data_IF_268155524019
#
_entry.id   IF_268155524019
#
_cell.length_a   1.000
_cell.length_b   1.000
_cell.length_c   1.000
_cell.angle_alpha   90.00
_cell.angle_beta   90.00
_cell.angle_gamma   90.00
#
_symmetry.space_group_name_H-M   'P 1'
#
loop_
_entity.id
_entity.type
_entity.pdbx_description
1 polymer ?
#
# COMPACT_ATOMS: atom_id res chain seq x y z
N UNK A 1 1.42 -1.98 16.58
CA UNK A 1 0.20 -1.32 15.51
C UNK A 1 -0.08 -2.36 14.98
N UNK A 2 -0.94 -2.31 13.95
CA UNK A 2 -1.38 -3.75 12.99
C UNK A 2 -0.25 -3.94 11.82
N UNK A 3 0.30 -2.59 11.29
CA UNK A 3 1.55 -2.46 10.41
C UNK A 3 2.80 -3.20 10.48
N UNK A 4 3.07 -3.62 12.44
CA UNK A 4 4.00 -3.34 13.02
C UNK A 4 3.96 -5.34 12.68
N UNK A 5 2.98 -6.04 12.40
CA UNK A 5 2.65 -7.29 12.43
C UNK A 5 3.40 -8.50 13.75
N UNK A 6 2.97 -7.70 14.71
CA UNK A 6 3.26 -8.92 15.92
C UNK A 6 2.59 -9.83 16.03
N UNK A 7 3.42 -11.43 16.13
CA UNK A 7 2.69 -12.64 16.17
C UNK A 7 1.33 -12.36 17.09
N UNK A 8 0.38 -13.10 16.11
CA UNK A 8 -1.42 -13.65 16.96
C UNK A 8 -1.14 -13.70 18.21
N UNK A 9 -0.45 -14.48 18.61
CA UNK A 9 -0.02 -15.07 20.00
C UNK A 9 -0.05 -14.00 21.14
N UNK A 10 0.49 -12.73 20.17
CA UNK A 10 1.24 -11.73 21.88
C UNK A 10 -0.42 -11.06 22.02
N UNK A 11 -1.59 -11.42 20.95
CA UNK A 11 -2.18 -10.55 21.21
C UNK A 11 -3.62 -11.50 22.38
N UNK A 12 -3.53 -12.95 22.04
CA UNK A 12 -4.35 -13.58 22.94
C UNK A 12 -3.63 -13.37 24.18
N UNK A 13 -2.18 -13.12 24.51
CA UNK A 13 -1.87 -12.82 26.03
C UNK A 13 -2.23 -11.47 26.60
N UNK A 14 -2.20 -10.38 25.75
CA UNK A 14 -2.60 -8.92 25.92
C UNK A 14 -4.04 -9.05 26.27
N UNK A 15 -5.01 -9.85 26.12
CA UNK A 15 -6.50 -9.57 25.72
C UNK A 15 -6.63 -11.02 27.08
N UNK A 16 -5.66 -11.85 27.88
CA UNK A 16 -6.14 -12.69 29.01
C UNK A 16 -5.63 -11.08 30.41
N UNK A 17 -4.59 -10.67 29.77
CA UNK A 17 -4.17 -9.16 30.86
C UNK A 17 -5.44 -8.42 30.91
N UNK A 18 -6.06 -7.84 29.96
CA UNK A 18 -6.72 -6.97 29.77
C UNK A 18 -8.14 -7.80 30.35
N UNK A 19 -8.97 -9.13 30.29
CA UNK A 19 -9.58 -9.83 30.73
C UNK A 19 -9.73 -10.19 32.48
N UNK A 20 -8.61 -10.01 32.81
CA UNK A 20 -7.64 -10.47 34.30
C UNK A 20 -8.10 -9.07 35.14
N UNK A 21 -6.87 -7.96 34.23
CA UNK A 21 -7.54 -6.13 34.84
C UNK A 21 -9.00 -6.47 35.22
N UNK A 22 -9.69 -6.19 34.08
CA UNK A 22 -11.31 -6.36 34.19
C UNK A 22 -11.81 -6.94 35.26
N UNK A 23 -11.18 -8.06 35.64
CA UNK A 23 -11.77 -9.44 36.76
C UNK A 23 -11.20 -8.47 38.23
N UNK A 24 -10.43 -7.36 38.09
CA UNK A 24 -9.80 -7.27 39.58
C UNK A 24 -10.62 -6.15 40.36
N UNK A 25 -10.76 -5.09 38.86
CA UNK A 25 -11.57 -3.50 38.84
C UNK A 25 -13.19 -4.48 39.30
N UNK A 26 -13.79 -5.38 39.24
CA UNK A 26 -14.69 -5.51 38.89
C UNK A 26 -16.01 -5.24 37.99
N UNK A 27 -15.35 -4.80 36.89
CA UNK A 27 -15.68 -4.99 35.68
C UNK A 27 -16.93 -6.04 35.08
N UNK A 28 -18.44 -4.76 34.51
CA UNK A 28 -19.69 -5.73 33.78
C UNK A 28 -20.00 -5.52 32.68
N UNK A 29 -19.45 -5.88 32.00
CA UNK A 29 -19.91 -6.18 30.65
C UNK A 29 -21.11 -5.69 29.75
N UNK A 30 -21.59 -4.26 30.02
CA UNK A 30 -22.83 -3.49 29.28
C UNK A 30 -23.75 -4.39 28.14
N UNK A 31 -24.68 -4.36 28.21
CA UNK A 31 -25.83 -5.11 27.04
C UNK A 31 -25.55 -4.21 25.97
N UNK A 32 -25.07 -4.59 24.99
CA UNK A 32 -25.67 -3.45 23.52
C UNK A 32 -26.93 -3.68 23.34
N UNK A 33 -27.80 -2.60 22.89
CA UNK A 33 -28.68 -2.93 22.23
C UNK A 33 -28.98 -3.16 20.41
N UNK A 34 -27.90 -2.87 19.94
CA UNK A 34 -27.45 -2.74 18.80
C UNK A 34 -27.45 -4.59 18.58
N UNK A 35 -27.03 -5.27 19.51
CA UNK A 35 -27.06 -6.49 18.59
C UNK A 35 -28.26 -7.47 18.90
N UNK A 36 -29.40 -6.50 19.31
CA UNK A 36 -30.73 -6.87 18.78
C UNK A 36 -30.95 -8.52 20.01
N UNK A 37 -31.52 -9.93 19.02
CA UNK A 37 -31.67 -10.90 20.07
C UNK A 37 -30.23 -11.97 20.63
N UNK A 38 -29.31 -11.52 19.95
CA UNK A 38 -28.23 -11.59 20.09
C UNK A 38 -27.09 -11.22 21.44
N UNK A 39 -27.76 -10.65 21.87
CA UNK A 39 -27.25 -9.25 23.27
C UNK A 39 -26.76 -10.28 24.28
N UNK A 40 -28.27 -10.54 24.68
CA UNK A 40 -28.01 -11.06 25.69
C UNK A 40 -26.84 -12.19 25.78
N UNK A 41 -27.03 -13.05 24.87
CA UNK A 41 -25.83 -14.35 24.59
C UNK A 41 -24.57 -13.58 24.43
N UNK A 42 -24.37 -12.63 23.87
CA UNK A 42 -22.42 -12.37 23.50
C UNK A 42 -22.62 -11.13 24.98
N UNK A 43 -23.02 -10.38 25.44
CA UNK A 43 -22.70 -10.21 26.95
C UNK A 43 -22.38 -11.10 28.23
N UNK A 44 -23.21 -12.62 27.90
CA UNK A 44 -22.87 -13.64 29.16
C UNK A 44 -21.47 -14.13 28.61
N UNK A 45 -21.34 -14.07 26.80
CA UNK A 45 -20.07 -14.63 26.49
C UNK A 45 -18.71 -14.15 26.51
N UNK A 46 -18.73 -12.27 26.71
CA UNK A 46 -17.72 -11.46 27.02
C UNK A 46 -17.67 -11.22 28.72
N UNK A 47 -18.56 -11.46 29.35
CA UNK A 47 -18.97 -11.31 30.88
C UNK A 47 -18.04 -12.88 31.22
N UNK A 48 -18.15 -13.60 30.96
CA UNK A 48 -17.30 -15.25 31.23
C UNK A 48 -15.80 -15.06 30.69
N UNK A 49 -15.91 -14.40 29.69
CA UNK A 49 -14.30 -14.38 29.38
C UNK A 49 -13.57 -13.63 30.26
N UNK A 50 -14.32 -12.56 31.28
CA UNK A 50 -13.65 -11.89 32.41
C UNK A 50 -13.78 -12.38 33.58
N UNK A 51 -15.31 -13.55 33.81
CA UNK A 51 -14.83 -14.16 35.10
C UNK A 51 -13.78 -15.72 35.09
N UNK A 52 -13.60 -16.43 33.91
CA UNK A 52 -12.28 -17.14 33.89
C UNK A 52 -11.41 -16.64 33.89
N UNK A 53 -11.08 -15.20 34.05
CA UNK A 53 -9.46 -14.67 33.14
C UNK A 53 -9.00 -15.16 34.42
N UNK A 54 -7.66 -15.56 34.28
CA UNK A 54 -6.65 -15.80 35.70
C UNK A 54 -5.12 -14.95 35.23
N UNK A 55 -4.82 -14.40 35.55
CA UNK A 55 -2.92 -13.96 35.89
C UNK A 55 -2.15 -14.32 35.13
N UNK A 56 -1.28 -13.71 34.16
CA UNK A 56 -0.31 -14.73 33.73
C UNK A 56 1.29 -15.26 34.35
N UNK A 57 0.89 -16.17 34.08
CA UNK A 57 2.07 -17.32 34.46
C UNK A 57 3.45 -16.95 34.29
N UNK A 58 4.62 -17.26 35.21
CA UNK A 58 6.20 -16.78 34.66
C UNK A 58 6.28 -17.19 33.30
N UNK A 59 5.87 -18.09 33.18
CA UNK A 59 6.20 -18.84 31.29
C UNK A 59 5.15 -17.77 30.37
N UNK A 60 4.06 -17.52 30.82
CA UNK A 60 3.21 -16.78 29.67
C UNK A 60 4.06 -15.35 29.80
N UNK A 61 4.53 -14.91 30.68
CA UNK A 61 5.16 -13.63 30.93
C UNK A 61 6.55 -13.57 30.07
N UNK A 62 7.13 -14.36 30.44
CA UNK A 62 8.38 -14.74 29.35
C UNK A 62 8.35 -14.93 28.10
N UNK A 63 6.94 -15.88 27.34
CA UNK A 63 6.81 -15.83 26.36
C UNK A 63 6.32 -14.41 25.85
N UNK A 64 5.61 -13.48 26.50
CA UNK A 64 5.02 -12.04 26.15
C UNK A 64 6.29 -11.23 26.03
N UNK A 65 7.22 -11.42 26.52
CA UNK A 65 7.78 -10.69 26.40
C UNK A 65 9.42 -10.98 25.07
N UNK A 66 9.46 -12.15 25.00
CA UNK A 66 9.76 -12.44 24.00
C UNK A 66 9.06 -12.06 22.33
N UNK A 67 7.39 -12.06 22.39
CA UNK A 67 6.96 -11.72 21.69
C UNK A 67 7.01 -10.19 21.22
N UNK A 68 7.15 -9.61 22.25
CA UNK A 68 7.02 -8.07 22.22
C UNK A 68 8.16 -7.52 21.28
N UNK A 69 9.31 -8.45 20.96
CA UNK A 69 10.88 -8.45 20.26
C UNK A 69 10.30 -8.75 18.45
N UNK A 70 9.47 -9.40 18.42
CA UNK A 70 9.30 -9.96 17.26
C UNK A 70 8.23 -9.14 16.03
N UNK A 71 8.30 -8.24 15.98
CA UNK A 71 7.17 -7.18 15.77
C UNK A 71 8.15 -6.40 15.23
N UNK A 72 8.14 -5.48 14.08
CA UNK A 72 8.53 -4.23 13.55
C UNK A 72 8.50 -3.26 14.68
N UNK A 73 8.71 -3.10 15.49
CA UNK A 73 8.79 -2.20 16.73
C UNK A 73 9.91 -0.49 16.73
N UNK A 74 10.74 -1.11 15.63
CA UNK A 74 11.35 0.18 14.91
C UNK A 74 10.27 1.19 13.97
N UNK A 75 9.61 0.58 13.82
CA UNK A 75 8.80 1.08 12.44
C UNK A 75 7.72 1.52 12.73
N UNK A 76 7.59 3.11 12.83
CA UNK A 76 6.80 3.94 13.08
C UNK A 76 5.36 4.31 12.06
N UNK A 77 4.60 5.22 12.19
CA UNK A 77 3.20 5.49 11.39
C UNK A 77 3.80 6.29 10.43
N UNK A 78 5.44 6.84 10.61
CA UNK A 78 5.72 7.89 9.70
C UNK A 78 6.33 6.70 8.52
N UNK A 79 6.94 5.97 8.94
CA UNK A 79 7.50 4.93 8.12
C UNK A 79 6.91 3.69 7.16
N UNK A 80 5.51 3.70 7.91
CA UNK A 80 4.67 2.69 6.86
C UNK A 80 4.07 3.43 6.37
N UNK A 81 3.65 5.12 6.21
CA UNK A 81 3.09 5.56 5.51
C UNK A 81 3.69 6.01 4.36
N UNK A 82 5.43 6.27 4.57
CA UNK A 82 6.28 6.17 3.55
C UNK A 82 6.55 5.36 2.57
N UNK A 83 6.58 4.38 3.25
CA UNK A 83 6.46 2.94 2.40
C UNK A 83 5.52 2.79 1.49
N UNK A 84 4.18 3.00 2.16
CA UNK A 84 3.14 3.20 1.06
C UNK A 84 3.12 3.79 0.04
N UNK A 85 3.50 5.43 0.13
CA UNK A 85 3.52 6.02 -1.01
C UNK A 85 4.95 6.04 -2.15
N UNK A 86 5.51 4.98 -1.51
CA UNK A 86 6.94 4.45 -2.21
C UNK A 86 7.00 3.58 -3.14
N UNK A 87 5.60 2.93 -3.04
CA UNK A 87 5.25 1.69 -3.42
C UNK A 87 4.01 2.18 -4.62
N UNK A 88 3.31 3.62 -4.43
CA UNK A 88 2.75 4.01 -5.13
C UNK A 88 3.17 4.80 -6.14
N UNK A 89 4.59 5.25 -6.26
CA UNK A 89 5.07 6.16 -7.03
C UNK A 89 6.25 5.50 -7.58
N UNK A 90 6.72 4.12 -7.14
CA UNK A 90 7.25 3.35 -8.10
C UNK A 90 6.84 1.81 -8.68
N UNK A 91 5.67 1.17 -8.00
CA UNK A 91 5.39 0.24 -8.10
C UNK A 91 6.24 -1.40 -7.17
N UNK A 92 5.18 -1.82 -7.16
CA UNK A 92 5.53 -3.15 -5.74
C UNK A 92 7.08 -3.55 -6.36
N UNK A 93 7.35 -3.76 -7.59
CA UNK A 93 8.83 -4.52 -8.03
C UNK A 93 9.98 -3.59 -7.86
N UNK A 94 9.82 -2.97 -7.96
CA UNK A 94 11.05 -1.45 -7.46
C UNK A 94 11.58 -1.59 -6.56
N UNK A 95 11.59 -2.39 -5.89
CA UNK A 95 12.52 -2.63 -4.51
C UNK A 95 13.83 -1.23 -4.29
N UNK A 96 14.39 -1.39 -5.15
CA UNK A 96 15.73 -0.36 -4.66
C UNK A 96 15.90 0.94 -4.49
N UNK A 97 14.35 1.01 -5.84
CA UNK A 97 13.88 2.54 -5.55
C UNK A 97 13.13 3.10 -4.49
N UNK A 98 12.07 1.88 -4.22
CA UNK A 98 11.31 2.18 -2.87
C UNK A 98 12.43 2.07 -1.92
N UNK A 99 13.31 1.51 -1.51
CA UNK A 99 14.50 1.62 -0.29
C UNK A 99 14.91 3.16 -0.37
N UNK A 100 15.42 3.30 -1.67
CA UNK A 100 16.03 4.96 -1.66
C UNK A 100 15.01 5.72 -0.90
N UNK A 101 13.91 5.86 -1.19
CA UNK A 101 12.99 7.09 -0.79
C UNK A 101 12.49 6.64 0.45
N UNK A 102 12.63 5.55 0.76
CA UNK A 102 12.12 5.01 2.29
C UNK A 102 13.49 6.00 3.51
N UNK A 103 14.71 5.52 2.67
CA UNK A 103 15.52 5.97 3.52
C UNK A 103 16.51 6.76 3.81
N UNK A 104 16.18 8.00 2.45
CA UNK A 104 15.94 9.35 2.69
C UNK A 104 15.34 9.89 3.45
N UNK A 105 14.00 9.93 3.42
CA UNK A 105 12.99 10.23 4.31
C UNK A 105 12.76 9.65 5.85
N UNK A 106 13.17 8.81 6.17
CA UNK A 106 12.89 8.19 7.52
C UNK A 106 14.67 7.44 8.20
N UNK A 107 15.34 7.13 6.93
CA UNK A 107 16.77 6.58 7.12
C UNK A 107 16.71 5.23 8.01
N UNK A 108 15.65 4.93 7.32
CA UNK A 108 15.51 2.77 7.51
C UNK A 108 16.41 2.39 6.43
N UNK A 109 17.54 1.47 6.86
CA UNK A 109 17.95 1.38 5.72
C UNK A 109 17.10 0.15 4.98
N UNK A 110 18.04 -0.19 3.50
CA UNK A 110 17.72 -0.59 2.30
C UNK A 110 17.19 -1.93 3.14
N UNK A 111 18.14 -3.13 3.76
CA UNK A 111 18.22 -4.16 4.06
C UNK A 111 16.72 -4.33 5.01
N UNK A 112 16.75 -3.16 6.13
CA UNK A 112 15.09 -3.05 7.09
C UNK A 112 14.04 -3.01 5.86
N UNK A 113 14.29 -1.99 5.07
CA UNK A 113 12.98 -1.72 4.32
C UNK A 113 12.52 -3.10 3.20
N UNK A 114 13.71 -4.33 2.58
CA UNK A 114 13.21 -5.48 2.19
C UNK A 114 12.79 -6.33 3.15
N UNK A 115 13.05 -6.64 4.20
CA UNK A 115 12.61 -7.67 5.20
C UNK A 115 11.43 -7.01 5.64
N UNK A 116 10.98 -6.02 5.86
CA UNK A 116 9.71 -5.41 6.31
C UNK A 116 8.50 -5.61 5.12
N UNK A 117 9.25 -5.28 3.50
CA UNK A 117 8.28 -5.41 2.32
C UNK A 117 8.04 -6.67 2.11
N UNK A 118 8.55 -7.52 2.56
CA UNK A 118 8.38 -9.52 2.40
C UNK A 118 7.23 -9.84 3.28
N UNK A 119 7.26 -9.15 4.79
CA UNK A 119 6.13 -9.73 5.84
C UNK A 119 5.50 -8.83 5.09
N UNK A 120 5.13 -7.54 4.44
CA UNK A 120 3.62 -6.46 4.54
C UNK A 120 3.16 -7.15 3.37
N UNK A 121 4.03 -7.75 2.23
CA UNK A 121 2.86 -8.09 1.56
C UNK A 121 2.95 -9.73 1.73
N UNK A 122 3.00 -10.61 2.64
CA UNK A 122 2.18 -11.64 2.97
C UNK A 122 1.12 -11.56 4.26
N UNK A 123 1.41 -10.68 4.62
CA UNK A 123 0.90 -10.33 6.22
C UNK A 123 -0.43 -9.46 5.68
N UNK A 124 -0.18 -8.56 4.70
CA UNK A 124 -0.90 -7.29 4.77
C UNK A 124 -2.36 -7.50 4.70
N UNK A 125 -3.40 -8.64 4.37
CA UNK A 125 -4.63 -8.82 4.82
C UNK A 125 -4.50 -8.34 6.26
N UNK A 126 -3.88 -8.34 7.09
CA UNK A 126 -4.02 -8.37 8.70
C UNK A 126 -4.62 -6.85 9.01
N UNK A 127 -4.40 -6.23 8.11
CA UNK A 127 -4.36 -4.29 8.42
C UNK A 127 -5.73 -3.90 8.24
N UNK A 128 -6.22 -3.23 9.17
CA UNK A 128 -7.35 -2.42 8.94
C UNK A 128 -7.96 -1.68 7.82
N UNK A 129 -6.79 -1.21 7.04
CA UNK A 129 -7.21 -0.36 5.77
C UNK A 129 -6.22 -1.06 4.73
N UNK A 130 -6.23 -2.42 4.49
CA UNK A 130 -5.73 -2.73 3.66
C UNK A 130 -6.44 -2.54 2.43
N UNK A 131 -7.61 -2.87 2.38
CA UNK A 131 -8.36 -2.50 0.80
C UNK A 131 -8.09 -0.93 0.57
N UNK A 132 -8.17 0.05 1.02
CA UNK A 132 -7.72 1.44 0.46
C UNK A 132 -6.37 1.65 0.32
N UNK A 133 -4.87 1.04 1.10
CA UNK A 133 -3.95 0.65 0.85
C UNK A 133 -3.51 0.31 -0.68
N UNK A 134 -4.03 -0.93 -0.52
CA UNK A 134 -4.27 -1.58 -2.02
C UNK A 134 -4.32 -0.73 -3.32
N UNK A 135 -5.75 -0.32 -2.97
CA UNK A 135 -6.25 0.88 -4.16
C UNK A 135 -5.17 1.55 -4.26
N UNK A 136 -4.90 2.37 -3.65
CA UNK A 136 -3.78 3.17 -3.57
C UNK A 136 -2.82 2.93 -4.24
N UNK A 137 -2.41 1.96 -4.03
CA UNK A 137 -0.89 0.90 -5.02
C UNK A 137 -1.17 0.68 -6.33
N UNK A 138 -2.33 0.35 -6.52
CA UNK A 138 -2.45 -0.71 -7.93
C UNK A 138 -3.03 0.92 -8.83
N UNK A 139 -3.52 1.85 -7.94
CA UNK A 139 -3.72 3.31 -8.83
C UNK A 139 -2.34 3.70 -9.24
N UNK A 140 -1.30 3.93 -8.35
CA UNK A 140 -0.21 3.85 -8.53
C UNK A 140 0.55 3.54 -9.55
N UNK A 141 0.37 2.12 -9.85
CA UNK A 141 0.62 1.09 -10.99
C UNK A 141 0.32 1.32 -12.28
N UNK A 142 -0.76 1.45 -12.13
CA UNK A 142 -2.17 1.88 -13.49
C UNK A 142 -1.27 2.77 -13.81
N UNK A 143 -0.70 4.19 -13.45
CA UNK A 143 -0.34 5.08 -13.89
C UNK A 143 1.21 4.78 -14.55
N UNK A 144 1.92 4.26 -13.89
CA UNK A 144 3.33 3.70 -14.48
C UNK A 144 2.59 2.75 -15.18
N UNK A 145 2.24 2.16 -15.36
CA UNK A 145 2.03 1.47 -16.62
C UNK A 145 1.37 1.94 -17.93
N UNK A 146 0.70 2.70 -17.79
CA UNK A 146 0.42 3.59 -18.73
C UNK A 146 1.20 4.44 -19.26
N UNK A 147 2.12 5.05 -18.17
CA UNK A 147 3.12 5.53 -19.13
C UNK A 147 4.02 4.83 -19.83
N UNK A 148 4.16 3.59 -19.26
CA UNK A 148 5.29 3.13 -20.36
C UNK A 148 4.55 2.61 -21.20
N UNK A 149 2.97 2.50 -21.30
CA UNK A 149 2.62 2.10 -22.61
C UNK A 149 2.31 3.05 -23.99
N UNK A 150 2.31 4.36 -23.43
CA UNK A 150 2.31 5.56 -24.22
C UNK A 150 3.52 6.08 -24.66
N UNK A 151 4.74 5.90 -23.94
CA UNK A 151 5.72 5.72 -24.10
C UNK A 151 6.35 4.68 -25.55
N UNK A 152 5.46 3.71 -25.49
CA UNK A 152 5.78 2.34 -25.89
C UNK A 152 5.48 2.77 -27.64
N UNK A 153 4.29 2.74 -27.09
CA UNK A 153 3.69 3.67 -29.05
C UNK A 153 3.58 4.72 -29.53
N UNK A 154 4.45 5.57 -28.84
CA UNK A 154 5.19 7.15 -29.42
C UNK A 154 6.60 6.77 -30.35
N UNK A 155 6.98 5.53 -29.33
CA UNK A 155 8.48 5.13 -29.66
C UNK A 155 8.26 4.21 -30.95
N UNK A 156 7.47 3.23 -31.37
CA UNK A 156 7.21 2.51 -32.50
C UNK A 156 6.21 3.46 -33.47
N UNK A 157 5.70 4.21 -33.47
CA UNK A 157 5.21 5.08 -34.26
C UNK A 157 6.20 6.48 -34.77
N UNK A 158 6.82 7.23 -34.29
CA UNK A 158 8.19 8.15 -34.20
C UNK A 158 9.30 7.39 -34.04
N UNK A 159 9.54 6.83 -33.34
CA UNK A 159 11.09 6.50 -32.81
C UNK A 159 11.78 5.64 -34.46
N UNK A 160 12.81 5.63 -34.23
CA UNK A 160 14.05 4.73 -35.02
C UNK A 160 13.42 3.30 -35.36
N UNK A 161 12.86 2.96 -35.13
CA UNK A 161 12.10 1.64 -35.49
C UNK A 161 10.89 2.04 -36.48
N UNK A 162 10.31 2.92 -36.51
CA UNK A 162 9.32 3.34 -37.08
C UNK A 162 9.29 3.36 -38.52
N UNK A 163 8.08 3.34 -39.24
CA UNK A 163 8.11 2.96 -40.98
C UNK A 163 8.33 4.39 -41.65
N UNK A 164 8.54 5.77 -41.06
CA UNK A 164 9.33 7.02 -40.95
C UNK A 164 10.23 7.22 -40.86
N UNK A 165 11.18 7.52 -42.46
CA UNK A 165 12.50 8.12 -42.31
C UNK A 165 12.49 9.42 -42.40
N UNK A 166 11.60 10.20 -41.96
CA UNK A 166 11.11 11.56 -41.61
C UNK A 166 9.78 12.21 -40.90
N UNK A 167 9.41 11.35 -39.31
CA UNK A 167 8.29 11.18 -39.12
C UNK A 167 7.74 12.98 -39.08
N UNK A 168 8.38 13.88 -39.06
CA UNK A 168 7.93 15.36 -39.02
C UNK A 168 7.32 15.55 -40.47
N UNK A 169 7.16 14.77 -41.27
CA UNK A 169 6.99 15.20 -42.53
C UNK A 169 6.21 14.46 -43.37
N UNK A 170 6.24 13.04 -42.92
CA UNK A 170 5.51 11.32 -43.73
C UNK A 170 4.78 10.97 -42.47
N UNK A 171 4.86 11.10 -40.94
CA UNK A 171 3.78 10.49 -40.38
C UNK A 171 1.96 10.74 -40.73
N UNK A 172 1.62 9.58 -41.09
CA UNK A 172 0.26 9.85 -41.11
C UNK A 172 -0.81 8.91 -39.72
N UNK A 173 -1.39 9.95 -39.31
CA UNK A 173 -2.68 9.74 -37.96
C UNK A 173 -4.06 9.11 -38.72
N UNK A 174 -4.03 7.74 -38.35
CA UNK A 174 -5.44 7.25 -38.59
C UNK A 174 -6.67 7.65 -37.70
N UNK A 175 -7.19 8.80 -38.12
CA UNK A 175 -8.53 9.29 -37.14
C UNK A 175 -9.62 8.51 -36.68
N UNK A 176 -10.12 7.67 -37.54
CA UNK A 176 -11.15 7.36 -37.78
C UNK A 176 -12.18 8.25 -37.50
N UNK A 177 -13.30 8.11 -36.73
CA UNK A 177 -14.51 9.18 -36.51
C UNK A 177 -14.29 9.94 -35.56
N UNK A 178 -13.33 10.77 -35.18
CA UNK A 178 -12.44 11.25 -33.96
C UNK A 178 -11.72 12.19 -34.59
N UNK A 179 -11.63 13.10 -36.06
CA UNK A 179 -10.69 13.82 -36.23
C UNK A 179 -11.03 15.61 -35.65
N UNK A 180 -12.74 15.57 -35.09
CA UNK A 180 -12.46 17.09 -34.96
C UNK A 180 -12.43 18.24 -36.22
N UNK A 181 -12.18 19.17 -35.74
CA UNK A 181 -12.19 20.31 -36.51
C UNK A 181 -11.49 21.13 -36.10
N UNK A 182 -10.96 21.45 -34.99
CA UNK A 182 -9.98 22.23 -34.28
C UNK A 182 -8.40 22.32 -34.61
N UNK A 183 -8.24 21.13 -35.19
CA UNK A 183 -6.33 20.98 -35.52
C UNK A 183 -6.38 20.29 -36.87
N UNK A 184 -5.47 20.39 -37.58
CA UNK A 184 -5.21 20.05 -38.79
C UNK A 184 -4.31 18.84 -39.04
N UNK A 185 -3.67 17.89 -39.52
CA UNK A 185 -3.26 17.19 -39.61
C UNK A 185 -1.49 17.06 -39.78
N UNK A 186 -1.02 18.47 -40.31
CA UNK A 186 0.03 18.60 -39.74
C UNK A 186 0.36 19.27 -38.92
N UNK A 187 -0.40 19.73 -37.80
CA UNK A 187 -0.22 20.28 -36.29
C UNK A 187 -0.41 19.12 -35.69
N UNK A 188 -1.24 18.07 -35.95
CA UNK A 188 -1.33 17.07 -35.17
C UNK A 188 -0.19 15.86 -35.13
N UNK A 189 0.51 15.86 -36.36
CA UNK A 189 1.70 15.76 -36.27
C UNK A 189 3.41 16.37 -35.68
N UNK A 190 3.01 17.56 -36.09
CA UNK A 190 3.69 17.98 -35.19
C UNK A 190 3.77 17.64 -34.13
N UNK A 191 2.69 18.11 -33.07
CA UNK A 191 2.31 17.75 -31.61
C UNK A 191 2.99 16.10 -30.85
N UNK A 192 2.70 15.24 -31.67
CA UNK A 192 3.10 14.08 -31.96
C UNK A 192 4.81 13.96 -31.96
N UNK A 193 5.46 14.45 -32.71
CA UNK A 193 6.58 14.38 -33.16
C UNK A 193 7.67 15.17 -32.04
N UNK A 194 6.61 16.22 -31.83
CA UNK A 194 7.72 17.20 -30.44
C UNK A 194 7.32 16.60 -29.27
N UNK A 195 5.96 16.12 -28.78
CA UNK A 195 6.14 15.54 -27.64
C UNK A 195 7.20 13.83 -27.49
N UNK A 196 7.29 13.27 -28.85
CA UNK A 196 7.79 12.16 -28.57
C UNK A 196 9.48 12.97 -28.39
N UNK A 197 9.50 13.64 -29.03
CA UNK A 197 11.33 14.22 -28.94
C UNK A 197 11.75 15.05 -27.78
N UNK A 198 10.79 15.86 -27.41
CA UNK A 198 10.36 16.31 -25.83
C UNK A 198 10.72 15.53 -24.83
N UNK A 199 10.20 14.24 -25.07
CA UNK A 199 9.43 13.20 -23.80
C UNK A 199 8.49 13.98 -23.04
N UNK A 200 7.33 13.29 -23.46
CA UNK A 200 5.79 13.52 -22.86
C UNK A 200 5.39 13.27 -21.50
N UNK A 201 6.68 12.94 -20.42
CA UNK A 201 6.35 12.69 -19.50
C UNK A 201 7.24 13.90 -18.56
N UNK A 202 7.87 15.01 -18.84
CA UNK A 202 8.63 15.88 -18.58
C UNK A 202 7.46 16.86 -17.88
N UNK A 203 7.84 17.59 -16.76
CA UNK A 203 6.64 18.24 -15.54
C UNK A 203 6.35 19.38 -16.87
N UNK A 204 7.24 19.67 -17.37
CA UNK A 204 6.06 21.45 -18.35
C UNK A 204 6.40 21.31 -19.98
N UNK A 205 5.84 19.58 -20.68
CA UNK A 205 6.11 19.44 -21.48
C UNK A 205 4.67 19.81 -22.58
N UNK A 206 3.43 20.23 -21.69
CA UNK A 206 2.88 20.80 -22.67
C UNK A 206 2.62 22.30 -22.84
#
# INVERSE_FOLDING_TARGET
QDFQFFPPRLFELLDQEIYYFRKTVGYKVPKNPELGSDASRIQKEEQRKIDDAQQLNDDEIAEKEKLLTQGFTNWTKRDFNQFIKANEKYGRDDIDNISKDVEDVTGKTPDEVRQYSRVFWDRCHELQDIDRIMAQIERGEAKIQRRASIKKALDAKVGDMARYRAPFHQLRIAYGTNKGKNFIEEEDRFLVCMLHKLGFDKENVY
#
